data_IF_945635561659
#
_entry.id   IF_945635561659
#
_cell.length_a   1.000
_cell.length_b   1.000
_cell.length_c   1.000
_cell.angle_alpha   90.00
_cell.angle_beta   90.00
_cell.angle_gamma   90.00
#
_symmetry.space_group_name_H-M   'P 1'
#
loop_
_entity.id
_entity.type
_entity.pdbx_description
1 polymer ?
#
# COMPACT_ATOMS: atom_id res chain seq x y z
N UNK A 1 39.77 -20.64 9.34
CA UNK A 1 37.92 -21.21 9.09
C UNK A 1 37.28 -19.95 8.41
N UNK A 2 36.71 -19.51 7.27
CA UNK A 2 36.49 -18.58 6.57
C UNK A 2 35.27 -19.04 6.30
N UNK A 3 34.36 -18.24 7.14
CA UNK A 3 32.68 -18.60 6.85
C UNK A 3 31.89 -17.64 5.82
N UNK A 4 31.73 -18.27 4.72
CA UNK A 4 30.81 -17.57 3.72
C UNK A 4 29.33 -17.28 4.27
N UNK A 5 28.96 -15.72 4.14
CA UNK A 5 27.73 -15.77 4.14
C UNK A 5 27.04 -15.93 2.92
N UNK A 6 26.71 -16.76 2.96
CA UNK A 6 25.10 -17.20 1.98
C UNK A 6 24.28 -16.05 1.69
N UNK A 7 24.26 -15.15 0.43
CA UNK A 7 23.10 -14.69 0.33
C UNK A 7 21.97 -15.27 -0.59
N UNK A 8 20.97 -15.01 0.08
CA UNK A 8 20.00 -15.96 -0.08
C UNK A 8 19.43 -14.99 -1.02
N UNK A 9 19.01 -15.13 -2.37
CA UNK A 9 18.72 -13.97 -3.30
C UNK A 9 16.99 -14.78 -3.37
N UNK A 10 16.03 -14.28 -2.81
CA UNK A 10 14.46 -14.90 -2.52
C UNK A 10 13.99 -14.00 -4.17
N UNK A 11 13.87 -15.12 -4.83
CA UNK A 11 12.75 -14.33 -6.10
C UNK A 11 12.07 -13.68 -5.64
N UNK A 12 11.62 -12.42 -6.17
CA UNK A 12 10.84 -11.12 -6.07
C UNK A 12 9.74 -12.22 -6.38
N UNK A 13 8.32 -12.41 -6.10
CA UNK A 13 7.27 -12.85 -6.51
C UNK A 13 6.52 -11.83 -7.52
N UNK A 14 6.32 -12.67 -8.74
CA UNK A 14 5.91 -11.50 -9.72
C UNK A 14 4.63 -11.20 -9.07
N UNK A 15 4.31 -9.80 -9.77
CA UNK A 15 3.27 -8.82 -8.95
C UNK A 15 1.96 -9.47 -10.24
N UNK A 16 1.01 -10.05 -9.50
CA UNK A 16 -0.03 -10.58 -9.99
C UNK A 16 -1.32 -9.49 -10.13
N UNK A 17 -1.68 -8.45 -11.21
CA UNK A 17 -2.71 -7.62 -10.75
C UNK A 17 -3.80 -8.30 -11.74
N UNK A 18 -5.14 -8.39 -11.73
CA UNK A 18 -6.01 -8.61 -12.42
C UNK A 18 -7.37 -8.05 -12.25
N UNK A 19 -7.80 -7.33 -13.24
CA UNK A 19 -7.72 -7.19 -14.79
C UNK A 19 -5.87 -6.35 -14.64
N UNK A 20 -5.29 -6.50 -15.94
CA UNK A 20 -3.99 -5.87 -16.03
C UNK A 20 -4.28 -4.06 -15.62
N UNK A 21 -3.10 -3.77 -15.06
CA UNK A 21 -3.07 -2.29 -15.03
C UNK A 21 -2.77 -1.32 -16.50
N UNK A 22 -3.54 -0.58 -16.88
CA UNK A 22 -2.68 0.40 -18.28
C UNK A 22 -1.46 -0.10 -17.89
N UNK A 23 -0.93 0.64 -16.99
CA UNK A 23 0.52 0.69 -16.74
C UNK A 23 0.67 0.11 -15.59
N UNK A 24 2.14 -1.07 -15.55
CA UNK A 24 3.00 -1.20 -14.42
C UNK A 24 4.49 -0.23 -14.45
N UNK A 25 4.85 0.12 -13.62
CA UNK A 25 6.49 0.30 -13.58
C UNK A 25 7.14 -0.17 -11.95
N UNK A 26 7.76 -0.78 -12.28
CA UNK A 26 8.71 -1.67 -11.06
C UNK A 26 9.88 -1.26 -10.52
N UNK A 27 9.31 -0.32 -9.53
CA UNK A 27 10.84 0.85 -8.84
C UNK A 27 11.34 -0.31 -7.99
N UNK A 28 12.71 0.34 -7.39
CA UNK A 28 13.59 -0.32 -6.43
C UNK A 28 13.10 -0.02 -5.21
N UNK A 29 13.13 -0.97 -4.30
CA UNK A 29 13.05 -1.22 -2.87
C UNK A 29 11.55 -2.13 -2.75
N UNK A 30 11.38 -1.79 -1.23
CA UNK A 30 10.06 -2.44 -0.80
C UNK A 30 9.51 -1.42 0.10
N UNK A 31 7.98 -1.42 0.41
CA UNK A 31 6.74 -1.28 1.74
C UNK A 31 7.12 -2.63 2.15
N UNK A 32 7.52 -1.98 3.43
CA UNK A 32 6.97 -3.40 4.46
C UNK A 32 5.77 -2.64 5.51
N UNK A 33 4.17 -4.02 5.58
CA UNK A 33 3.46 -4.10 6.20
C UNK A 33 3.68 -4.35 7.48
N UNK A 34 3.43 -3.21 8.46
CA UNK A 34 3.72 -3.81 9.92
C UNK A 34 2.30 -3.24 10.76
N UNK A 35 2.20 -4.21 11.80
CA UNK A 35 0.86 -3.84 12.77
C UNK A 35 0.99 -2.09 13.09
N UNK A 36 2.06 -1.58 12.87
CA UNK A 36 2.28 0.17 13.10
C UNK A 36 2.19 0.66 11.90
N UNK A 37 1.67 0.33 10.81
CA UNK A 37 1.25 0.94 9.48
C UNK A 37 0.06 1.93 9.71
N UNK A 38 0.13 3.13 10.06
CA UNK A 38 -1.24 3.90 10.02
C UNK A 38 -1.88 4.06 8.68
N UNK A 39 -3.06 4.28 8.33
CA UNK A 39 -4.05 4.04 7.27
C UNK A 39 -4.41 5.66 7.83
N UNK A 40 -4.05 6.40 6.19
CA UNK A 40 -4.48 7.81 6.32
C UNK A 40 -5.38 7.93 5.29
N UNK A 41 -6.35 9.07 5.36
CA UNK A 41 -7.58 9.05 4.75
C UNK A 41 -7.77 10.98 4.62
N UNK A 42 -8.10 11.22 3.68
CA UNK A 42 -8.37 12.39 2.91
C UNK A 42 -9.49 12.64 2.81
N UNK A 43 -10.25 13.20 3.59
CA UNK A 43 -11.64 13.26 3.77
C UNK A 43 -12.48 12.00 4.39
N UNK A 44 -13.79 12.45 4.50
CA UNK A 44 -14.77 11.46 4.96
C UNK A 44 -15.12 9.71 3.91
N UNK A 45 -15.07 10.08 2.76
CA UNK A 45 -15.40 9.01 2.00
C UNK A 45 -14.13 8.45 1.97
N UNK A 46 -12.75 8.57 2.04
CA UNK A 46 -11.90 8.00 2.36
C UNK A 46 -11.41 6.89 3.55
N UNK A 47 -11.96 7.86 4.95
CA UNK A 47 -12.09 7.17 5.74
C UNK A 47 -13.04 5.89 5.92
N UNK A 48 -13.89 6.03 5.59
CA UNK A 48 -15.26 4.83 5.34
C UNK A 48 -14.21 3.92 4.87
N UNK A 49 -13.64 3.71 3.15
CA UNK A 49 -12.69 3.15 2.55
C UNK A 49 -11.69 2.49 3.37
N UNK A 50 -10.67 2.97 3.94
CA UNK A 50 -9.78 2.98 5.24
C UNK A 50 -10.10 2.15 6.49
N UNK A 51 -11.06 2.35 6.82
CA UNK A 51 -11.99 1.44 7.51
C UNK A 51 -12.10 -0.16 7.33
N UNK A 52 -12.57 -0.51 5.94
CA UNK A 52 -12.87 -1.09 5.27
C UNK A 52 -12.01 -1.84 4.71
N UNK A 53 -10.53 -1.10 4.60
CA UNK A 53 -9.56 -1.95 4.50
C UNK A 53 -9.04 -2.46 5.05
N UNK A 54 -8.87 -1.89 6.21
CA UNK A 54 -8.12 -2.08 7.47
C UNK A 54 -8.83 -3.68 8.22
N UNK A 55 -10.19 -4.12 7.74
CA UNK A 55 -10.50 -5.24 8.28
C UNK A 55 -10.47 -5.76 7.55
N UNK A 56 -10.27 -5.91 6.04
CA UNK A 56 -9.70 -6.92 4.68
C UNK A 56 -8.09 -7.25 5.31
N UNK A 57 -7.56 -6.63 5.69
CA UNK A 57 -5.62 -6.33 5.90
C UNK A 57 -5.79 -7.53 7.34
N UNK A 58 -6.80 -6.78 7.99
CA UNK A 58 -6.68 -7.64 9.65
C UNK A 58 -7.45 -8.93 9.23
N UNK A 59 -8.64 -9.44 8.42
CA UNK A 59 -9.00 -10.93 8.14
C UNK A 59 -7.64 -11.52 7.52
N UNK A 60 -6.21 -11.07 6.87
CA UNK A 60 -5.03 -11.69 6.14
C UNK A 60 -4.01 -11.65 6.73
N UNK A 61 -3.92 -10.91 7.50
CA UNK A 61 -2.27 -10.93 8.52
C UNK A 61 -2.73 -10.85 10.18
N UNK A 62 -3.76 -10.53 10.38
CA UNK A 62 -4.59 -10.31 12.37
C UNK A 62 -3.51 -8.86 12.33
N UNK A 63 -3.44 -7.58 11.64
CA UNK A 63 -3.13 -6.20 12.36
C UNK A 63 -4.37 -5.53 12.56
N UNK A 64 -4.38 -5.10 13.41
CA UNK A 64 -5.52 -4.03 13.69
C UNK A 64 -5.12 -2.69 13.20
N UNK A 65 -5.25 -2.56 12.16
CA UNK A 65 -4.79 -0.69 11.70
C UNK A 65 -5.64 -0.05 12.40
N UNK A 66 -5.08 1.01 12.31
CA UNK A 66 -5.93 2.37 12.66
C UNK A 66 -5.72 3.12 11.31
N UNK A 67 -7.40 3.28 11.32
CA UNK A 67 -7.76 4.72 10.41
C UNK A 67 -7.85 5.95 10.66
N UNK A 68 -6.95 6.71 10.15
CA UNK A 68 -7.19 8.11 10.99
C UNK A 68 -7.14 9.14 9.95
N UNK A 69 -8.04 10.09 9.74
CA UNK A 69 -8.60 11.39 8.92
C UNK A 69 -7.43 11.90 9.07
N UNK A 70 -6.53 12.62 8.08
CA UNK A 70 -5.27 13.56 8.42
C UNK A 70 -5.01 13.37 6.91
N UNK A 71 -4.39 14.61 6.51
CA UNK A 71 -4.14 15.20 4.93
C UNK A 71 -2.54 15.19 4.97
N UNK A 72 -2.01 14.98 6.38
CA UNK A 72 -0.15 15.23 6.52
C UNK A 72 0.30 13.77 6.23
N UNK A 73 1.51 13.83 5.15
CA UNK A 73 1.98 12.72 4.76
C UNK A 73 2.79 12.14 6.21
N UNK A 74 3.37 10.58 5.75
CA UNK A 74 3.72 10.07 7.19
C UNK A 74 4.64 8.81 6.79
N UNK A 75 5.81 8.90 6.75
CA UNK A 75 6.72 7.62 6.51
C UNK A 75 5.98 6.50 6.73
N UNK A 76 5.65 5.28 5.97
CA UNK A 76 5.78 3.82 6.46
C UNK A 76 4.10 3.65 6.81
N UNK A 77 3.14 5.25 6.23
CA UNK A 77 1.94 5.19 5.68
C UNK A 77 1.51 4.66 4.54
N UNK A 78 -0.28 4.12 4.32
CA UNK A 78 -1.05 3.88 3.31
C UNK A 78 -1.82 4.92 3.31
N UNK A 79 -1.73 6.30 2.02
CA UNK A 79 -2.52 6.91 2.31
C UNK A 79 -3.77 6.62 1.21
N UNK A 80 -5.20 6.71 1.62
CA UNK A 80 -6.06 6.95 0.96
C UNK A 80 -6.59 8.44 0.56
N UNK A 81 -6.66 8.83 -0.42
CA UNK A 81 -7.53 9.89 -1.52
C UNK A 81 -7.88 9.60 -2.43
N UNK A 82 -9.45 10.55 -2.26
CA UNK A 82 -9.71 10.43 -3.98
C UNK A 82 -10.11 12.28 -4.22
N UNK A 83 -9.12 12.13 -5.63
CA UNK A 83 -9.20 13.68 -5.96
C UNK A 83 -9.71 13.72 -7.61
N UNK A 84 -11.16 14.05 -7.35
CA UNK A 84 -11.80 14.35 -8.93
C UNK A 84 -11.39 14.80 -10.09
N UNK A 85 -10.35 15.66 -9.42
CA UNK A 85 -9.42 16.51 -10.70
C UNK A 85 -8.48 15.74 -11.42
N UNK A 86 -8.28 14.34 -11.06
CA UNK A 86 -7.90 13.42 -12.07
C UNK A 86 -7.46 12.91 -13.13
N UNK A 87 -7.47 12.96 -14.23
CA UNK A 87 -8.19 12.99 -15.81
C UNK A 87 -7.67 11.33 -15.82
N UNK A 88 -8.59 10.26 -15.25
CA UNK A 88 -8.52 8.51 -15.27
C UNK A 88 -9.55 7.98 -15.30
N UNK A 89 -10.40 8.42 -15.66
CA UNK A 89 -11.84 8.36 -16.02
C UNK A 89 -12.75 7.82 -14.81
N UNK A 90 -13.64 7.87 -14.37
CA UNK A 90 -14.31 7.18 -13.20
C UNK A 90 -14.23 6.44 -12.68
N UNK A 91 -13.36 5.64 -12.64
CA UNK A 91 -13.54 4.19 -12.21
C UNK A 91 -11.54 4.24 -11.79
N UNK A 92 -10.79 5.26 -12.55
CA UNK A 92 -9.03 5.19 -12.97
C UNK A 92 -8.69 5.41 -11.27
N UNK A 93 -7.50 4.59 -11.04
CA UNK A 93 -6.72 4.84 -10.14
C UNK A 93 -5.22 5.01 -10.30
N UNK A 94 -4.38 5.37 -9.48
CA UNK A 94 -3.05 5.72 -9.22
C UNK A 94 -2.60 4.59 -8.10
N UNK A 95 -1.85 3.68 -8.38
CA UNK A 95 -0.57 3.35 -6.84
C UNK A 95 0.26 3.49 -6.67
N UNK A 96 1.26 4.02 -5.62
CA UNK A 96 2.31 4.04 -5.51
C UNK A 96 3.19 3.27 -4.30
N UNK A 97 3.97 2.59 -4.79
CA UNK A 97 4.35 1.86 -3.04
C UNK A 97 5.96 1.96 -3.24
N UNK A 98 6.17 3.11 -2.28
CA UNK A 98 7.98 3.35 -2.00
C UNK A 98 8.41 3.18 -0.17
N UNK A 99 9.60 2.74 0.13
CA UNK A 99 10.15 2.62 1.02
C UNK A 99 10.33 4.27 2.23
#
# INVERSE_FOLDING_TARGET
>A
MASALALTIRPASPISIIPQPKELVEGQGSFTLTARTPLLAQGDSALTIARFFADKLNASTGFNLRAIASKAPRRGAITLRIDPKLSLGVEGYTLSASS
#
